data_IF_708662754241
#
_entry.id   IF_708662754241
#
_cell.length_a   1.000
_cell.length_b   1.000
_cell.length_c   1.000
_cell.angle_alpha   90.00
_cell.angle_beta   90.00
_cell.angle_gamma   90.00
#
_symmetry.space_group_name_H-M   'P 1'
#
loop_
_entity.id
_entity.type
_entity.pdbx_description
1 polymer ?
#
# COMPACT_ATOMS: atom_id res chain seq x y z
N UNK A 1 21.22 9.61 0.36
CA UNK A 1 21.02 7.85 0.07
C UNK A 1 20.06 7.21 1.44
N UNK A 2 19.27 6.86 0.43
CA UNK A 2 18.22 6.19 1.12
C UNK A 2 18.77 5.22 2.02
N UNK A 3 18.06 5.89 3.42
CA UNK A 3 18.89 4.87 4.82
C UNK A 3 17.28 3.49 4.48
N UNK A 4 17.67 2.13 4.31
CA UNK A 4 16.55 1.22 4.52
C UNK A 4 16.54 0.92 5.61
N UNK A 5 15.21 0.93 6.24
CA UNK A 5 14.92 1.02 7.66
C UNK A 5 14.65 -0.26 8.23
N UNK A 6 15.23 -0.32 9.82
CA UNK A 6 15.19 -1.57 9.69
C UNK A 6 14.77 -1.33 11.83
N UNK A 7 14.40 -2.62 12.55
CA UNK A 7 13.93 -2.33 13.79
C UNK A 7 12.49 -2.55 13.45
N UNK A 8 12.27 -2.15 14.99
CA UNK A 8 10.52 -2.05 15.49
C UNK A 8 9.79 -0.72 14.00
N UNK A 9 9.75 -1.55 13.34
CA UNK A 9 8.99 -0.71 12.14
C UNK A 9 7.51 -0.92 12.05
N UNK A 10 5.87 0.26 11.67
CA UNK A 10 5.11 0.14 10.91
C UNK A 10 5.03 -0.05 9.56
N UNK A 11 4.03 -1.05 9.14
CA UNK A 11 4.03 -1.40 7.71
C UNK A 11 2.81 -1.03 6.86
N UNK A 12 2.42 -0.48 6.19
CA UNK A 12 1.33 0.29 5.27
C UNK A 12 0.92 -1.00 4.33
N UNK A 13 0.12 -1.65 4.26
CA UNK A 13 -0.04 -2.45 2.80
C UNK A 13 -1.68 -2.10 2.21
N UNK A 14 -1.51 -1.78 0.78
CA UNK A 14 -2.80 -1.02 -0.01
C UNK A 14 -2.70 -1.84 -0.81
N UNK A 15 -4.48 -2.53 -1.39
CA UNK A 15 -4.49 -3.19 -2.02
C UNK A 15 -5.81 -1.83 -3.09
N UNK A 16 -6.05 -2.74 -4.31
CA UNK A 16 -7.63 -1.92 -4.88
C UNK A 16 -8.42 -3.20 -4.71
N UNK A 17 -9.56 -2.75 -4.20
CA UNK A 17 -10.65 -3.55 -3.77
C UNK A 17 -11.31 -3.40 -5.44
N UNK A 18 -11.61 -4.95 -5.40
CA UNK A 18 -12.11 -5.60 -7.08
C UNK A 18 -11.38 -5.29 -8.25
N UNK A 19 -10.03 -5.18 -7.97
CA UNK A 19 -9.17 -4.63 -9.25
C UNK A 19 -9.46 -5.88 -10.34
N UNK A 20 -9.56 -6.76 -10.29
CA UNK A 20 -9.60 -7.82 -11.15
C UNK A 20 -10.93 -7.49 -12.27
N UNK A 21 -11.98 -7.25 -11.35
CA UNK A 21 -13.12 -6.89 -11.79
C UNK A 21 -13.05 -5.52 -12.79
N UNK A 22 -12.53 -4.38 -12.54
CA UNK A 22 -12.33 -3.06 -13.12
C UNK A 22 -11.90 -3.56 -14.26
N UNK A 23 -10.51 -4.04 -14.25
CA UNK A 23 -9.94 -4.30 -15.08
C UNK A 23 -10.16 -4.99 -16.60
N UNK A 24 -11.35 -6.17 -16.32
CA UNK A 24 -12.09 -6.83 -16.91
C UNK A 24 -13.16 -6.12 -17.91
N UNK A 25 -14.12 -4.98 -17.11
CA UNK A 25 -14.86 -4.20 -17.17
C UNK A 25 -14.77 -3.39 -18.03
N UNK A 26 -13.29 -2.26 -17.36
CA UNK A 26 -13.08 -1.05 -18.24
C UNK A 26 -11.29 -0.70 -18.36
N UNK A 27 -11.04 -1.58 -19.25
CA UNK A 27 -9.41 -1.94 -19.25
C UNK A 27 -9.20 -0.30 -19.38
N UNK A 28 -9.13 0.15 -20.72
CA UNK A 28 -8.76 1.97 -20.80
C UNK A 28 -8.95 2.16 -19.89
N UNK A 29 -10.22 2.86 -19.33
CA UNK A 29 -10.25 3.35 -18.02
C UNK A 29 -9.30 2.82 -16.94
N UNK A 30 -9.07 1.66 -16.73
CA UNK A 30 -8.49 1.24 -15.21
C UNK A 30 -7.32 1.85 -15.44
N UNK A 31 -6.31 1.78 -16.65
CA UNK A 31 -5.13 2.09 -17.10
C UNK A 31 -5.17 3.36 -16.38
N UNK A 32 -5.99 4.25 -16.87
CA UNK A 32 -5.52 6.07 -16.47
C UNK A 32 -6.05 6.23 -14.98
N UNK A 33 -7.23 5.42 -14.72
CA UNK A 33 -7.24 5.46 -12.92
C UNK A 33 -6.16 4.74 -11.85
N UNK A 34 -5.67 3.39 -12.93
CA UNK A 34 -4.50 3.06 -11.75
C UNK A 34 -3.13 4.35 -11.73
N UNK A 35 -3.32 5.07 -13.01
CA UNK A 35 -1.82 6.08 -12.58
C UNK A 35 -2.38 6.76 -11.42
N UNK A 36 -3.44 7.43 -11.60
CA UNK A 36 -3.86 8.19 -10.80
C UNK A 36 -3.67 7.62 -9.32
N UNK A 37 -4.58 6.37 -8.83
CA UNK A 37 -4.11 5.66 -7.80
C UNK A 37 -2.66 5.84 -7.18
N UNK A 38 -1.91 5.29 -8.20
CA UNK A 38 -0.43 5.34 -8.03
C UNK A 38 0.23 6.77 -7.30
N UNK A 39 -0.09 7.52 -8.29
CA UNK A 39 0.53 9.01 -7.65
C UNK A 39 -0.36 9.30 -6.77
N UNK A 40 -1.24 9.27 -6.06
CA UNK A 40 -2.01 9.45 -5.00
C UNK A 40 -1.61 8.83 -3.82
N UNK A 41 -1.01 7.89 -3.79
CA UNK A 41 -0.79 6.38 -2.78
C UNK A 41 1.04 7.21 -2.48
N UNK A 42 1.58 7.27 -3.73
CA UNK A 42 2.87 7.87 -3.27
C UNK A 42 3.04 9.11 -3.23
N UNK A 43 2.39 9.64 -3.24
CA UNK A 43 2.85 10.53 -2.90
C UNK A 43 2.52 11.14 -1.02
N UNK A 44 1.48 11.03 -0.94
CA UNK A 44 0.73 10.66 0.82
C UNK A 44 1.93 9.65 1.86
N UNK A 45 2.30 8.60 0.66
CA UNK A 45 3.65 7.63 1.63
C UNK A 45 4.88 8.42 1.88
N UNK A 46 5.38 8.96 0.88
CA UNK A 46 6.61 9.79 0.68
C UNK A 46 6.56 10.73 1.53
N UNK A 47 5.76 11.80 1.38
CA UNK A 47 5.57 12.97 2.06
C UNK A 47 5.63 12.45 3.74
N UNK A 48 5.39 11.31 4.21
CA UNK A 48 5.48 11.17 5.60
C UNK A 48 6.82 10.49 6.11
N UNK A 49 7.40 10.15 4.99
CA UNK A 49 8.94 8.95 4.81
C UNK A 49 8.58 8.30 4.68
N UNK A 50 8.27 7.56 4.46
CA UNK A 50 7.33 6.11 3.71
C UNK A 50 8.32 5.42 2.73
N UNK A 51 9.07 4.09 3.46
CA UNK A 51 9.58 3.38 2.42
C UNK A 51 8.76 2.60 1.29
N UNK A 52 8.68 2.56 0.01
CA UNK A 52 8.03 2.01 -0.61
C UNK A 52 8.97 0.52 -0.76
N UNK A 53 9.01 -0.79 0.03
CA UNK A 53 10.31 -1.68 -0.75
C UNK A 53 9.58 -2.10 -1.15
N UNK A 54 8.13 -2.64 -1.87
CA UNK A 54 7.74 -3.76 -2.82
C UNK A 54 6.43 -3.24 -3.31
N UNK A 55 6.37 -3.61 -4.70
CA UNK A 55 4.86 -2.96 -5.12
C UNK A 55 4.48 -4.72 -5.75
N UNK A 56 2.98 -4.82 -6.06
CA UNK A 56 2.69 -6.25 -6.46
C UNK A 56 1.45 -5.95 -7.46
N UNK A 57 1.39 -5.69 -8.52
CA UNK A 57 0.14 -5.21 -9.36
C UNK A 57 -0.12 -3.42 -8.43
N UNK A 58 -1.28 -3.55 -8.30
CA UNK A 58 -1.72 -2.25 -7.62
C UNK A 58 -1.68 -2.00 -6.37
N UNK A 59 -0.89 -2.77 -5.50
CA UNK A 59 -0.63 -2.99 -4.17
C UNK A 59 0.73 -2.21 -3.95
N UNK A 60 0.97 -1.38 -3.09
CA UNK A 60 1.72 -0.39 -2.31
C UNK A 60 2.07 -1.59 -0.76
N UNK A 61 3.22 -1.56 -0.77
CA UNK A 61 4.20 -2.26 0.44
C UNK A 61 4.80 -1.58 0.94
N UNK A 62 4.65 -0.26 2.15
CA UNK A 62 5.46 0.51 2.75
C UNK A 62 5.95 0.25 4.43
N UNK A 63 7.31 0.90 4.19
CA UNK A 63 7.56 0.83 5.60
C UNK A 63 7.72 2.19 6.17
N UNK A 64 7.49 2.32 7.44
CA UNK A 64 7.60 3.63 7.74
C UNK A 64 8.22 3.62 9.74
N UNK A 65 8.96 4.46 10.03
CA UNK A 65 9.81 4.43 11.40
C UNK A 65 8.83 4.33 12.63
N UNK A 66 7.35 4.97 12.22
CA UNK A 66 6.63 5.13 13.44
C UNK A 66 5.38 5.13 12.70
N UNK A 67 4.67 4.49 13.79
CA UNK A 67 3.06 4.30 13.83
C UNK A 67 2.52 5.46 13.73
N UNK A 68 2.47 6.40 14.35
CA UNK A 68 2.07 7.86 14.05
C UNK A 68 2.05 8.68 12.21
N UNK A 69 3.06 8.22 11.74
CA UNK A 69 3.57 8.71 10.63
C UNK A 69 2.79 7.58 9.54
N UNK A 70 2.68 6.78 9.54
CA UNK A 70 2.05 5.64 9.30
C UNK A 70 0.80 5.57 9.04
N UNK A 71 0.09 5.95 9.89
CA UNK A 71 -1.57 6.54 10.50
C UNK A 71 -1.68 8.24 9.25
N UNK A 72 -0.55 9.03 9.79
CA UNK A 72 -1.34 9.66 8.98
C UNK A 72 -0.81 9.57 7.27
N UNK A 73 -0.05 9.12 6.87
CA UNK A 73 -0.09 8.70 5.42
C UNK A 73 -0.92 8.13 4.95
N UNK A 74 -1.59 7.32 5.68
CA UNK A 74 -2.90 6.45 5.40
C UNK A 74 -4.04 7.21 5.72
N UNK A 75 -4.20 8.21 6.11
CA UNK A 75 -5.44 9.01 6.07
C UNK A 75 -4.98 9.93 4.82
N UNK A 76 -4.15 10.67 4.76
CA UNK A 76 -3.65 11.67 3.78
C UNK A 76 -4.10 10.65 2.46
N UNK A 77 -3.57 9.66 2.60
CA UNK A 77 -3.77 8.72 0.84
C UNK A 77 -5.30 8.64 0.68
N UNK A 78 -6.28 8.13 1.95
CA UNK A 78 -7.28 7.76 1.64
C UNK A 78 -8.34 9.33 1.41
N UNK A 79 -8.08 10.11 1.92
CA UNK A 79 -8.69 12.02 1.60
C UNK A 79 -8.23 11.73 0.30
N UNK A 80 -7.14 11.85 -0.24
CA UNK A 80 -6.78 12.17 -1.68
C UNK A 80 -7.38 11.36 -2.14
N UNK A 81 -7.76 9.91 -2.38
CA UNK A 81 -8.59 9.07 -3.18
C UNK A 81 -9.99 9.18 -2.84
N UNK A 82 -10.53 9.78 -2.13
CA UNK A 82 -12.13 10.08 -1.75
C UNK A 82 -11.73 11.34 -2.83
N UNK A 83 -11.12 12.71 -2.87
CA UNK A 83 -11.24 13.41 -3.10
C UNK A 83 -11.03 13.51 -5.13
N UNK A 84 -10.50 12.53 -5.69
CA UNK A 84 -10.54 12.28 -7.07
C UNK A 84 -11.42 12.19 -7.82
N UNK A 85 -11.90 12.35 -9.04
CA UNK A 85 -12.81 12.45 -9.82
C UNK A 85 -12.31 11.14 -10.76
N UNK A 86 -13.29 10.03 -10.12
CA UNK A 86 -12.35 8.72 -11.14
C UNK A 86 -13.61 8.39 -12.58
N UNK A 87 -14.61 8.91 -12.32
CA UNK A 87 -15.42 8.92 -14.03
C UNK A 87 -15.96 7.59 -13.05
N UNK A 88 -15.98 6.69 -14.19
CA UNK A 88 -16.68 4.71 -14.82
C UNK A 88 -15.69 4.16 -13.98
N UNK A 89 -14.50 4.78 -13.02
CA UNK A 89 -14.01 3.34 -12.19
C UNK A 89 -13.52 4.57 -11.09
N UNK A 90 -14.45 4.44 -10.47
CA UNK A 90 -14.31 4.49 -8.91
C UNK A 90 -13.27 3.29 -8.09
N UNK A 91 -12.48 3.83 -7.63
CA UNK A 91 -11.16 3.59 -7.15
C UNK A 91 -11.71 3.25 -5.40
N UNK A 92 -11.19 2.38 -4.77
CA UNK A 92 -11.31 2.03 -3.48
C UNK A 92 -10.24 1.21 -3.02
N UNK A 93 -9.64 1.89 -1.89
CA UNK A 93 -8.42 1.23 -1.99
C UNK A 93 -8.76 0.28 -0.32
N UNK A 94 -8.23 -0.98 0.12
CA UNK A 94 -8.54 -1.21 1.12
C UNK A 94 -6.40 -0.87 1.79
N UNK A 95 -6.02 -1.15 2.77
CA UNK A 95 -5.43 -0.59 3.86
C UNK A 95 -5.56 -1.44 5.15
N UNK A 96 -4.23 -2.05 5.44
CA UNK A 96 -3.29 -2.74 6.50
C UNK A 96 -2.32 -2.02 7.54
N UNK A 97 -2.71 -2.06 8.50
CA UNK A 97 -1.31 -1.56 8.64
C UNK A 97 -0.67 -2.56 10.04
N UNK A 98 0.79 -2.76 9.99
CA UNK A 98 1.16 -3.34 11.14
C UNK A 98 2.35 -3.12 11.32
N UNK A 99 2.68 -3.21 13.07
CA UNK A 99 3.71 -2.66 13.98
C UNK A 99 4.81 -4.13 14.19
N UNK A 100 5.95 -3.90 13.61
CA UNK A 100 6.57 -5.17 14.04
C UNK A 100 8.19 -5.32 13.77
N UNK A 101 9.00 -6.17 14.48
CA UNK A 101 10.49 -5.73 14.11
C UNK A 101 10.37 -6.35 12.66
N UNK A 102 11.35 -5.63 12.29
CA UNK A 102 12.01 -6.01 10.48
C UNK A 102 13.56 -5.96 10.32
N UNK A 103 14.05 -6.98 9.84
CA UNK A 103 15.30 -7.47 9.25
C UNK A 103 15.50 -6.77 8.43
N UNK A 104 16.87 -6.28 7.53
CA UNK A 104 17.01 -6.20 5.87
C UNK A 104 18.04 -7.49 6.07
N UNK A 105 18.02 -8.08 4.74
CA UNK A 105 18.76 -9.08 4.38
C UNK A 105 19.64 -8.68 3.90
N UNK A 106 20.67 -8.39 4.19
CA UNK A 106 21.68 -8.01 2.57
C UNK A 106 22.43 -9.05 1.81
N UNK A 107 21.89 -8.59 0.43
CA UNK A 107 22.06 -9.65 -0.44
C UNK A 107 21.05 -10.45 -0.94
N UNK A 108 19.82 -10.32 -0.08
CA UNK A 108 18.48 -11.15 -0.45
C UNK A 108 17.52 -10.52 -1.66
N UNK A 109 17.32 -9.53 -1.75
CA UNK A 109 17.00 -8.49 -2.84
C UNK A 109 17.88 -7.59 -3.58
N UNK A 110 17.65 -7.19 -4.97
CA UNK A 110 18.25 -5.85 -5.08
C UNK A 110 17.35 -4.74 -4.31
N UNK A 111 17.92 -3.76 -3.61
CA UNK A 111 17.40 -3.04 -2.88
C UNK A 111 16.75 -3.11 -1.33
N UNK A 112 17.37 -4.43 -0.90
CA UNK A 112 16.87 -4.40 0.34
C UNK A 112 15.95 -4.40 1.44
N UNK A 113 14.92 -5.14 0.62
CA UNK A 113 14.09 -5.11 1.43
C UNK A 113 13.73 -5.79 2.89
N UNK A 114 13.15 -5.08 3.41
CA UNK A 114 12.79 -5.79 5.03
C UNK A 114 12.34 -6.91 4.77
N UNK A 115 12.83 -7.89 6.00
CA UNK A 115 12.01 -9.19 5.98
C UNK A 115 11.27 -8.99 7.32
N UNK A 116 9.98 -8.79 7.51
CA UNK A 116 8.87 -9.13 8.48
C UNK A 116 9.01 -10.39 8.77
N UNK A 117 9.76 -10.53 10.42
CA UNK A 117 9.81 -11.77 11.24
C UNK A 117 8.67 -12.01 11.73
N UNK A 118 7.76 -13.57 11.51
CA UNK A 118 7.11 -14.05 11.80
C UNK A 118 5.85 -13.89 11.45
N UNK A 119 5.20 -14.29 11.16
CA UNK A 119 4.01 -14.96 9.65
C UNK A 119 2.86 -14.03 9.48
N UNK A 120 3.28 -13.16 9.28
CA UNK A 120 2.02 -12.05 8.85
C UNK A 120 2.06 -11.84 7.98
N UNK A 121 0.89 -12.12 7.31
CA UNK A 121 0.47 -12.32 5.86
C UNK A 121 -0.05 -11.12 5.33
N UNK A 122 0.59 -10.11 4.83
CA UNK A 122 -0.26 -8.88 4.11
C UNK A 122 -1.52 -9.23 4.03
N UNK A 123 -1.60 -10.07 2.24
CA UNK A 123 -2.46 -10.37 1.88
C UNK A 123 -4.01 -10.90 2.51
N UNK A 124 -3.47 -11.80 4.03
CA UNK A 124 -4.64 -12.11 4.80
C UNK A 124 -5.40 -11.09 5.46
N UNK A 125 -4.30 -10.14 5.84
CA UNK A 125 -4.69 -8.92 6.95
C UNK A 125 -5.78 -8.14 5.62
N UNK A 126 -5.44 -7.87 4.58
CA UNK A 126 -6.10 -7.31 3.29
C UNK A 126 -7.29 -8.30 3.23
N UNK A 127 -7.46 -9.11 2.92
CA UNK A 127 -8.63 -10.02 3.07
C UNK A 127 -9.58 -10.27 3.95
N UNK A 128 -8.86 -10.28 5.31
CA UNK A 128 -10.22 -10.20 6.69
C UNK A 128 -11.34 -8.82 6.71
N UNK A 129 -10.89 -7.93 5.78
CA UNK A 129 -11.92 -6.83 5.96
C UNK A 129 -13.10 -6.51 5.94
N UNK A 130 -14.03 -6.58 6.45
CA UNK A 130 -15.40 -6.80 7.38
C UNK A 130 -16.35 -6.49 5.50
N UNK A 131 -15.26 -5.94 4.69
CA UNK A 131 -16.47 -5.33 3.48
C UNK A 131 -16.40 -5.84 2.58
N UNK A 132 -14.96 -7.14 2.28
CA UNK A 132 -14.38 -7.63 1.47
C UNK A 132 -15.23 -9.03 0.77
N UNK A 133 -16.26 -8.93 1.69
CA UNK A 133 -17.50 -10.18 1.34
C UNK A 133 -18.33 -10.41 0.71
N UNK A 134 -18.86 -8.65 1.44
CA UNK A 134 -20.51 -8.14 -0.02
C UNK A 134 -20.55 -7.74 -0.94
N UNK A 135 -20.88 -9.06 -2.04
CA UNK A 135 -20.77 -8.68 -3.24
C UNK A 135 -22.21 -9.36 -3.68
#
# INVERSE_FOLDING_TARGET
METIPSGTLTFLFTDIEGSTQLWERQPGAMQAALARHDACVRQAVEARGGYIFKTVGDAFYVAFATAPEALAAALAAQRALQAEAWGLTPIRVRMALHTGDAETRAGAVPGGAPVVRRPWRPDAALARHPGAGAG
#
